data_IF_165960819259
#
_entry.id   IF_165960819259
#
_cell.length_a   1.000
_cell.length_b   1.000
_cell.length_c   1.000
_cell.angle_alpha   90.00
_cell.angle_beta   90.00
_cell.angle_gamma   90.00
#
_symmetry.space_group_name_H-M   'P 1'
#
loop_
_entity.id
_entity.type
_entity.pdbx_description
1 polymer ?
#
# COMPACT_ATOMS: atom_id res chain seq x y z
N UNK A 1 6.80 17.03 6.29
CA UNK A 1 7.18 17.85 4.77
C UNK A 1 6.94 16.24 4.57
N UNK A 2 6.59 16.10 3.29
CA UNK A 2 5.53 14.99 2.87
C UNK A 2 7.25 13.94 2.26
N UNK A 3 7.06 12.79 3.11
CA UNK A 3 8.77 12.00 3.08
C UNK A 3 9.08 11.85 4.53
N UNK A 4 8.30 12.90 5.46
CA UNK A 4 9.11 12.92 7.12
C UNK A 4 9.47 11.03 7.55
N UNK A 5 9.80 11.57 8.73
CA UNK A 5 9.86 9.98 9.48
C UNK A 5 8.35 9.43 9.79
N UNK A 6 8.36 8.03 9.61
CA UNK A 6 7.27 7.25 10.08
C UNK A 6 6.59 7.85 11.48
N UNK A 7 5.66 8.30 11.70
CA UNK A 7 5.00 8.44 13.37
C UNK A 7 4.42 7.13 13.63
N UNK A 8 4.70 6.44 15.19
CA UNK A 8 4.51 5.61 15.71
C UNK A 8 3.24 5.34 15.85
N UNK A 9 2.07 5.79 15.59
CA UNK A 9 1.17 5.51 15.28
C UNK A 9 0.65 4.76 13.89
N UNK A 10 1.47 4.96 13.07
CA UNK A 10 1.02 4.44 11.76
C UNK A 10 1.18 2.70 11.92
N UNK A 11 1.75 1.96 13.02
CA UNK A 11 2.02 0.74 12.91
C UNK A 11 0.98 0.02 12.74
N UNK A 12 -0.45 0.05 13.11
CA UNK A 12 -1.89 -0.51 12.90
C UNK A 12 -1.92 -0.43 10.99
N UNK A 13 -1.83 0.41 10.63
CA UNK A 13 -2.61 0.99 9.85
C UNK A 13 -1.42 0.49 8.55
N UNK A 14 0.29 0.03 8.98
CA UNK A 14 1.28 -0.80 8.20
C UNK A 14 0.90 -2.44 8.26
N UNK A 15 0.51 -2.78 9.91
CA UNK A 15 0.12 -3.80 9.51
C UNK A 15 -1.33 -4.60 8.80
N UNK A 16 -2.10 -3.55 9.12
CA UNK A 16 -3.43 -3.73 7.90
C UNK A 16 -3.06 -4.22 6.64
N UNK A 17 -1.92 -2.69 6.65
CA UNK A 17 -1.72 -3.26 4.65
C UNK A 17 -1.34 -4.38 4.56
N UNK A 18 0.10 -4.63 5.38
CA UNK A 18 0.69 -6.11 4.88
C UNK A 18 -0.43 -7.50 4.70
N UNK A 19 -1.53 -7.14 6.19
CA UNK A 19 -2.48 -8.46 5.82
C UNK A 19 -2.96 -8.13 4.47
N UNK A 20 -3.45 -7.49 3.99
CA UNK A 20 -3.99 -7.75 2.39
C UNK A 20 -3.06 -7.88 1.51
N UNK A 21 -1.71 -7.88 1.82
CA UNK A 21 -0.76 -8.39 0.41
C UNK A 21 -1.22 -10.26 0.15
N UNK A 22 -1.62 -10.05 -1.04
CA UNK A 22 -1.51 -11.54 -1.49
C UNK A 22 -0.53 -12.19 -1.90
N UNK A 23 -0.85 -13.48 -1.60
CA UNK A 23 0.77 -14.58 -1.43
C UNK A 23 1.63 -14.47 -2.48
N UNK A 24 1.17 -13.78 -3.57
CA UNK A 24 2.02 -13.42 -5.23
C UNK A 24 2.82 -12.06 -5.02
N UNK A 25 1.80 -10.76 -3.74
CA UNK A 25 2.76 -10.08 -3.74
C UNK A 25 2.11 -8.93 -3.83
N UNK A 26 0.95 -8.55 -4.55
CA UNK A 26 0.23 -8.00 -5.16
C UNK A 26 -1.08 -7.19 -3.66
N UNK A 27 -1.66 -6.33 -4.41
CA UNK A 27 -3.18 -5.80 -3.40
C UNK A 27 -4.11 -5.93 -4.66
N UNK A 28 -5.09 -6.51 -4.14
CA UNK A 28 -6.25 -6.21 -4.73
C UNK A 28 -6.97 -4.98 -4.81
N UNK A 29 -7.95 -4.69 -6.10
CA UNK A 29 -8.67 -3.47 -5.91
C UNK A 29 -9.96 -3.74 -4.76
N UNK A 30 -10.14 -2.85 -4.35
CA UNK A 30 -12.08 -3.33 -3.37
C UNK A 30 -13.02 -3.02 -3.44
N UNK A 31 -13.05 -1.15 -3.53
CA UNK A 31 -13.95 -0.84 -4.06
C UNK A 31 -13.79 0.27 -5.38
N UNK A 32 -14.26 -0.45 -6.76
CA UNK A 32 -14.30 0.86 -8.04
C UNK A 32 -15.59 1.55 -7.37
N UNK A 33 -15.41 2.99 -7.26
CA UNK A 33 -16.25 4.07 -7.59
C UNK A 33 -17.07 3.77 -8.85
N UNK A 34 -19.14 3.82 -8.71
CA UNK A 34 -19.28 3.88 -10.35
C UNK A 34 -19.51 5.64 -10.62
N UNK A 35 -19.05 5.68 -12.04
CA UNK A 35 -18.81 7.42 -12.49
C UNK A 35 -18.88 7.07 -14.06
N UNK A 36 -18.69 8.22 -14.61
CA UNK A 36 -18.16 8.18 -16.12
C UNK A 36 -16.51 8.14 -16.33
N UNK A 37 -16.27 7.19 -17.25
CA UNK A 37 -14.07 7.01 -17.09
C UNK A 37 -14.54 6.72 -18.33
N UNK A 38 -13.25 7.68 -19.14
CA UNK A 38 -12.51 7.52 -20.03
C UNK A 38 -12.26 6.11 -20.49
N UNK A 39 -11.67 5.13 -19.44
CA UNK A 39 -11.17 4.27 -19.59
C UNK A 39 -10.63 3.06 -18.43
N UNK A 40 -11.09 2.03 -17.87
CA UNK A 40 -10.96 1.27 -16.81
C UNK A 40 -9.16 1.03 -17.23
N UNK A 41 -8.92 1.07 -15.71
CA UNK A 41 -7.13 1.43 -15.27
C UNK A 41 -6.86 -0.47 -15.28
N UNK A 42 -7.94 -0.83 -14.44
CA UNK A 42 -7.75 -2.38 -13.82
C UNK A 42 -9.07 -2.99 -13.70
N UNK A 43 -8.59 -4.06 -14.12
CA UNK A 43 -9.41 -5.32 -14.23
C UNK A 43 -11.08 -5.65 -13.34
N UNK A 44 -10.71 -4.94 -12.61
CA UNK A 44 -12.36 -4.82 -11.58
C UNK A 44 -11.71 -5.23 -10.17
N UNK A 45 -13.03 -5.09 -9.21
CA UNK A 45 -13.03 -5.52 -7.72
C UNK A 45 -13.15 -6.72 -7.81
N UNK A 46 -12.02 -7.31 -6.39
CA UNK A 46 -10.99 -8.37 -6.36
C UNK A 46 -10.59 -9.13 -7.31
N UNK A 47 -9.80 -8.12 -8.09
CA UNK A 47 -8.55 -8.62 -8.83
C UNK A 47 -7.08 -7.81 -8.71
N UNK A 48 -5.74 -8.41 -8.17
CA UNK A 48 -4.90 -7.85 -8.16
C UNK A 48 -4.94 -6.46 -9.46
N UNK A 49 -4.61 -4.99 -8.16
CA UNK A 49 -4.54 -4.09 -8.68
C UNK A 49 -3.00 -3.61 -8.85
N UNK A 50 -3.30 -2.81 -10.16
CA UNK A 50 -1.20 -2.08 -10.44
C UNK A 50 -1.28 -1.23 -9.79
N UNK A 51 -2.02 -0.58 -9.11
CA UNK A 51 -2.05 1.08 -8.80
C UNK A 51 -1.72 0.43 -6.85
N UNK A 52 -2.59 -0.18 -7.00
CA UNK A 52 -2.81 -0.41 -4.89
C UNK A 52 -1.12 -0.97 -4.67
N UNK A 53 -0.97 -2.00 -5.66
CA UNK A 53 0.72 -2.57 -5.40
C UNK A 53 1.38 -1.58 -5.50
N UNK A 54 1.79 -1.06 -6.39
CA UNK A 54 2.11 0.24 -6.60
C UNK A 54 2.54 0.76 -5.27
N UNK A 55 1.60 1.60 -4.69
CA UNK A 55 1.07 2.19 -3.94
C UNK A 55 1.84 1.79 -2.39
N UNK A 56 1.15 0.30 -2.16
CA UNK A 56 1.55 -0.78 -1.08
C UNK A 56 3.22 -0.53 -1.21
N UNK A 57 3.48 -1.22 -2.35
CA UNK A 57 5.36 -1.00 -2.06
C UNK A 57 6.00 0.03 -1.60
N UNK A 58 5.63 1.16 -2.36
CA UNK A 58 6.30 2.73 -1.86
C UNK A 58 5.98 2.74 -0.23
N UNK A 59 4.74 2.43 -0.12
CA UNK A 59 4.88 2.92 1.43
C UNK A 59 5.44 1.98 2.99
N UNK A 60 5.04 0.79 2.62
CA UNK A 60 5.60 -0.81 2.76
C UNK A 60 7.71 -0.26 3.03
N UNK A 61 8.24 0.12 1.92
CA UNK A 61 9.47 0.33 1.55
C UNK A 61 9.81 1.57 2.39
N UNK A 62 8.88 2.60 2.51
CA UNK A 62 9.56 3.78 3.16
C UNK A 62 9.38 3.69 4.56
N UNK A 63 8.74 2.93 5.33
CA UNK A 63 8.49 2.63 6.68
C UNK A 63 9.30 1.40 6.63
N UNK A 64 10.27 0.77 5.90
CA UNK A 64 10.59 -0.39 6.38
C UNK A 64 12.16 0.04 7.15
N UNK A 65 12.49 0.83 6.19
CA UNK A 65 14.00 2.02 5.75
C UNK A 65 14.13 2.38 7.26
N UNK A 66 13.45 2.69 7.96
CA UNK A 66 12.77 3.48 9.14
C UNK A 66 13.10 2.57 10.09
N UNK A 67 12.43 2.18 10.25
CA UNK A 67 12.47 0.60 11.26
C UNK A 67 14.06 0.39 11.40
N UNK A 68 14.87 -0.18 10.36
CA UNK A 68 15.96 -0.44 10.53
C UNK A 68 17.11 0.43 10.87
N UNK A 69 16.93 1.21 10.48
CA UNK A 69 17.75 3.07 11.13
C UNK A 69 17.93 2.95 12.89
N UNK A 70 16.40 2.94 13.12
CA UNK A 70 15.84 2.82 14.80
C UNK A 70 16.10 1.81 15.63
N UNK A 71 16.58 0.42 14.61
CA UNK A 71 17.37 -0.46 15.35
C UNK A 71 18.73 -0.70 15.21
N UNK A 72 19.60 -0.04 14.56
CA UNK A 72 20.59 0.30 14.69
C UNK A 72 21.33 1.49 15.52
N UNK A 73 20.48 1.77 16.46
CA UNK A 73 21.11 2.90 17.25
C UNK A 73 20.77 2.38 18.79
#
# INVERSE_FOLDING_TARGET
AVGDTPDPRMEEAIQLLRSKQQADGTWLLENTHPGDIHFALEEGDGRPSRWNTLRALRVLNWYEQRADETTAR
#
